data_IF_698190034814
#
_entry.id   IF_698190034814
#
_cell.length_a   1.000
_cell.length_b   1.000
_cell.length_c   1.000
_cell.angle_alpha   90.00
_cell.angle_beta   90.00
_cell.angle_gamma   90.00
#
_symmetry.space_group_name_H-M   'P 1'
#
loop_
_entity.id
_entity.type
_entity.pdbx_description
1 polymer ?
#
# COMPACT_ATOMS: atom_id res chain seq x y z
N UNK A 1 6.02 12.93 14.96
CA UNK A 1 7.45 11.56 14.19
C UNK A 1 8.38 11.97 15.35
N UNK A 2 8.92 11.20 15.63
CA UNK A 2 10.69 11.50 16.16
C UNK A 2 11.57 11.25 15.24
N UNK A 3 11.45 10.51 14.29
CA UNK A 3 12.82 10.98 13.27
C UNK A 3 12.48 10.38 11.69
N UNK A 4 12.86 11.08 11.08
CA UNK A 4 12.74 11.12 9.74
C UNK A 4 14.54 10.60 8.64
N UNK A 5 13.87 9.10 8.18
CA UNK A 5 15.22 8.61 7.80
C UNK A 5 14.77 8.70 5.94
N UNK A 6 15.56 9.34 5.40
CA UNK A 6 15.63 9.00 3.70
C UNK A 6 16.85 7.83 2.86
N UNK A 7 16.21 6.78 3.04
CA UNK A 7 17.19 5.76 2.46
C UNK A 7 17.22 5.80 0.85
N UNK A 8 18.03 5.75 0.12
CA UNK A 8 18.45 6.01 -1.02
C UNK A 8 19.31 4.98 -1.91
N UNK A 9 18.96 4.64 -2.90
CA UNK A 9 19.99 3.49 -3.88
C UNK A 9 19.94 5.23 -5.18
N UNK A 10 21.33 4.96 -5.13
CA UNK A 10 21.24 6.30 -6.70
C UNK A 10 22.93 6.08 -6.66
N UNK A 11 22.87 6.89 -8.42
CA UNK A 11 24.07 6.55 -9.27
C UNK A 11 23.80 8.40 -10.08
N UNK A 12 24.72 8.80 -9.76
CA UNK A 12 25.81 9.28 -9.18
C UNK A 12 25.79 9.89 -7.97
N UNK A 13 25.20 10.84 -8.07
CA UNK A 13 24.65 12.15 -6.89
C UNK A 13 23.03 12.22 -6.69
N UNK A 14 22.58 12.75 -5.93
CA UNK A 14 21.28 13.44 -5.54
C UNK A 14 21.14 14.73 -4.85
N UNK A 15 20.09 15.38 -5.20
CA UNK A 15 19.61 16.47 -3.80
C UNK A 15 17.92 15.92 -3.46
N UNK A 16 17.75 16.22 -2.34
CA UNK A 16 16.37 16.04 -1.83
C UNK A 16 16.04 16.81 -1.09
N UNK A 17 14.64 17.01 -1.23
CA UNK A 17 14.06 18.32 -0.79
C UNK A 17 12.54 17.74 -0.15
N UNK A 18 12.35 18.51 0.69
CA UNK A 18 10.67 18.24 1.70
C UNK A 18 10.22 19.96 1.71
N UNK A 19 9.23 19.80 1.10
CA UNK A 19 8.15 20.79 0.87
C UNK A 19 8.99 21.98 0.16
N UNK A 20 10.08 21.90 -0.78
CA UNK A 20 11.15 22.79 -1.34
C UNK A 20 12.27 23.06 -0.92
N UNK A 21 12.26 22.67 0.66
CA UNK A 21 13.49 22.82 1.70
C UNK A 21 14.39 21.72 1.31
N UNK A 22 15.47 22.21 1.54
CA UNK A 22 16.71 21.20 1.17
C UNK A 22 16.93 20.37 2.20
N UNK A 23 16.95 19.43 1.70
CA UNK A 23 16.51 17.91 3.32
C UNK A 23 18.10 17.34 3.12
N UNK A 24 18.76 16.78 2.48
CA UNK A 24 19.88 16.11 2.48
C UNK A 24 20.45 15.88 0.55
N UNK A 25 21.68 15.81 0.42
CA UNK A 25 22.24 15.11 -1.02
C UNK A 25 23.37 14.55 -1.27
N UNK A 26 23.89 14.21 -1.62
CA UNK A 26 25.07 13.16 -2.00
C UNK A 26 25.57 13.81 -3.08
N UNK A 27 26.85 13.62 -3.29
CA UNK A 27 27.63 13.87 -4.51
C UNK A 27 26.69 15.21 -5.56
N UNK A 28 26.24 16.17 -4.12
CA UNK A 28 25.57 17.77 -5.11
C UNK A 28 27.08 18.36 -4.84
N UNK A 29 26.40 19.71 -5.77
CA UNK A 29 27.55 20.68 -5.84
C UNK A 29 26.58 21.77 -5.04
N UNK A 30 27.51 22.46 -4.38
CA UNK A 30 27.55 23.62 -3.81
C UNK A 30 26.19 24.39 -4.12
N UNK A 31 26.12 24.66 -5.28
CA UNK A 31 25.36 25.51 -5.90
C UNK A 31 24.40 24.43 -6.95
N UNK A 32 23.38 24.79 -7.09
CA UNK A 32 22.58 23.40 -7.86
C UNK A 32 21.72 24.02 -8.45
N UNK A 33 21.77 23.40 -9.91
CA UNK A 33 20.97 24.22 -10.54
C UNK A 33 20.44 23.29 -11.92
N UNK A 34 19.45 23.48 -12.24
CA UNK A 34 18.60 22.61 -13.47
C UNK A 34 19.48 21.11 -14.12
N UNK A 35 20.49 21.82 -14.35
CA UNK A 35 21.26 21.00 -15.34
C UNK A 35 22.87 20.45 -14.25
N UNK A 36 22.69 20.65 -13.26
CA UNK A 36 24.32 19.90 -12.31
C UNK A 36 24.57 18.81 -13.14
N UNK A 37 25.82 18.58 -12.94
CA UNK A 37 26.24 17.33 -13.04
C UNK A 37 26.56 17.15 -11.55
N UNK A 38 26.83 15.72 -11.19
CA UNK A 38 27.63 15.30 -9.91
C UNK A 38 28.76 15.68 -9.64
N UNK A 39 29.47 15.82 -8.36
CA UNK A 39 30.54 16.17 -7.82
C UNK A 39 31.56 14.89 -7.58
N UNK A 40 30.92 13.88 -7.86
CA UNK A 40 31.48 12.68 -7.36
C UNK A 40 30.89 11.20 -8.13
N UNK A 41 31.63 10.29 -8.29
CA UNK A 41 30.43 8.89 -8.86
C UNK A 41 30.48 7.89 -7.69
N UNK A 42 29.76 6.70 -7.95
CA UNK A 42 29.21 5.88 -7.92
C UNK A 42 29.35 4.83 -8.13
N UNK A 43 29.87 3.52 -7.90
CA UNK A 43 30.23 2.31 -8.73
C UNK A 43 28.41 1.95 -8.83
N UNK A 44 28.60 1.18 -9.59
CA UNK A 44 27.67 0.09 -9.72
C UNK A 44 26.97 -0.28 -8.34
N UNK A 45 28.13 -1.40 -8.00
CA UNK A 45 27.73 -2.42 -6.85
C UNK A 45 27.19 -1.40 -5.85
N UNK A 46 27.12 -0.16 -5.88
CA UNK A 46 27.45 0.78 -3.89
C UNK A 46 25.87 1.36 -4.97
N UNK A 47 25.63 1.75 -5.67
CA UNK A 47 24.41 2.22 -6.36
C UNK A 47 23.08 1.64 -6.01
N UNK A 48 23.33 -0.18 -6.10
CA UNK A 48 22.29 -1.19 -5.86
C UNK A 48 22.24 -1.57 -4.05
N UNK A 49 22.77 -0.51 -3.05
CA UNK A 49 22.47 -0.47 -1.85
C UNK A 49 22.03 0.63 -1.21
N UNK A 50 21.41 0.58 -0.41
CA UNK A 50 20.31 1.45 0.36
C UNK A 50 22.09 2.02 1.00
N UNK A 51 21.38 3.39 1.24
CA UNK A 51 22.48 4.27 2.38
C UNK A 51 21.37 5.39 3.05
N UNK A 52 21.80 5.27 3.47
CA UNK A 52 20.31 6.29 5.45
C UNK A 52 21.24 7.19 5.25
N UNK A 53 19.88 8.74 5.52
CA UNK A 53 20.64 9.76 5.50
C UNK A 53 19.49 9.81 6.76
N UNK A 54 19.61 10.88 7.49
CA UNK A 54 19.29 11.25 8.79
C UNK A 54 18.58 12.62 8.29
N UNK A 55 17.26 12.82 7.85
CA UNK A 55 16.61 14.21 7.76
C UNK A 55 15.43 14.48 8.84
N UNK A 56 15.50 14.11 9.94
CA UNK A 56 14.98 14.37 11.00
C UNK A 56 14.95 15.95 11.60
N UNK A 57 15.98 16.66 10.95
CA UNK A 57 15.78 18.33 10.93
C UNK A 57 14.67 18.65 10.17
N UNK A 58 14.25 17.85 9.00
CA UNK A 58 13.30 18.67 7.85
C UNK A 58 11.96 18.18 8.84
N UNK A 59 12.03 17.40 9.46
CA UNK A 59 10.46 17.76 10.06
C UNK A 59 9.64 18.54 10.44
N UNK A 60 10.80 19.88 10.54
CA UNK A 60 9.82 21.11 10.58
C UNK A 60 9.28 21.54 9.64
N UNK A 61 9.89 21.13 8.63
CA UNK A 61 9.05 21.34 6.99
C UNK A 61 7.80 20.92 6.53
N UNK A 62 7.61 19.98 7.47
CA UNK A 62 6.08 19.00 7.18
C UNK A 62 5.02 20.27 7.71
N UNK A 63 3.93 19.67 6.60
CA UNK A 63 2.89 20.23 6.66
C UNK A 63 1.56 19.01 7.41
N UNK A 64 0.35 19.38 7.62
CA UNK A 64 -0.45 18.42 7.85
C UNK A 64 -1.24 17.49 7.09
N UNK A 65 -1.04 18.05 5.95
CA UNK A 65 -1.08 17.15 4.50
C UNK A 65 -0.48 17.53 3.34
N UNK A 66 -0.74 16.69 2.25
CA UNK A 66 0.24 17.10 1.04
C UNK A 66 1.90 17.46 0.85
N UNK A 67 2.65 16.90 2.16
CA UNK A 67 3.87 16.49 1.91
C UNK A 67 4.26 16.55 0.26
N UNK A 68 5.66 16.91 -0.35
CA UNK A 68 5.98 16.32 -1.65
C UNK A 68 7.49 16.20 -1.38
N UNK A 69 8.03 15.03 -1.36
CA UNK A 69 9.23 14.58 -1.58
C UNK A 69 10.03 14.98 -3.03
N UNK A 70 10.62 16.00 -3.11
CA UNK A 70 11.44 16.16 -4.40
C UNK A 70 13.01 15.47 -4.61
N UNK A 71 13.17 14.86 -5.53
CA UNK A 71 14.56 14.65 -5.68
C UNK A 71 14.89 14.67 -7.13
N UNK A 72 16.76 15.63 -7.08
CA UNK A 72 16.94 15.88 -8.27
C UNK A 72 18.16 14.67 -8.42
N UNK A 73 18.12 14.10 -9.23
CA UNK A 73 19.03 13.01 -9.83
C UNK A 73 20.04 13.65 -10.47
N UNK A 74 21.43 13.45 -10.44
CA UNK A 74 22.42 14.05 -11.39
C UNK A 74 23.60 12.76 -11.20
N UNK A 75 24.18 12.86 -13.02
CA UNK A 75 24.82 12.26 -13.11
C UNK A 75 25.81 12.74 -13.29
N UNK A 76 27.37 12.02 -12.90
CA UNK A 76 28.59 12.50 -13.44
C UNK A 76 29.22 12.94 -14.35
N UNK A 77 28.50 12.18 -15.27
CA UNK A 77 28.44 13.05 -16.72
C UNK A 77 27.62 12.94 -17.70
N UNK A 78 27.41 13.85 -18.66
CA UNK A 78 26.44 14.08 -19.35
C UNK A 78 26.13 12.73 -20.53
N UNK A 79 27.55 11.93 -20.50
CA UNK A 79 27.48 10.84 -21.64
C UNK A 79 27.22 9.48 -20.53
N UNK A 80 27.00 9.47 -19.36
CA UNK A 80 27.01 8.37 -18.50
C UNK A 80 25.39 7.30 -19.19
N UNK A 81 25.68 6.33 -18.59
CA UNK A 81 25.12 4.85 -19.71
C UNK A 81 23.85 4.78 -18.65
N UNK A 82 23.35 4.89 -17.51
CA UNK A 82 23.06 4.70 -16.17
C UNK A 82 22.89 6.41 -15.42
N UNK A 83 21.46 5.86 -14.77
CA UNK A 83 20.68 6.46 -14.02
C UNK A 83 19.93 5.71 -12.51
N UNK A 84 20.50 5.93 -11.33
CA UNK A 84 19.60 5.20 -10.25
C UNK A 84 18.90 6.18 -9.32
N UNK A 85 18.03 6.35 -9.13
CA UNK A 85 17.27 7.03 -8.07
C UNK A 85 16.07 6.20 -7.33
N UNK A 86 16.21 5.82 -6.33
CA UNK A 86 15.09 4.73 -5.84
C UNK A 86 15.32 5.19 -4.38
N UNK A 87 14.21 6.10 -3.88
CA UNK A 87 14.02 6.83 -2.53
C UNK A 87 12.84 5.92 -1.39
N UNK A 88 12.94 5.66 -0.60
CA UNK A 88 12.64 5.29 0.63
C UNK A 88 12.26 5.97 1.76
N UNK A 89 11.30 6.51 2.06
CA UNK A 89 10.94 7.80 3.18
C UNK A 89 10.62 6.74 4.80
N UNK A 90 11.39 7.02 5.75
CA UNK A 90 10.82 6.18 6.77
C UNK A 90 10.67 7.24 7.86
N UNK A 91 9.37 6.92 8.79
CA UNK A 91 9.34 7.63 10.00
C UNK A 91 9.37 6.92 11.19
N UNK A 92 10.02 7.31 12.32
CA UNK A 92 9.36 6.75 13.40
C UNK A 92 8.80 7.40 14.07
N UNK A 93 7.86 6.85 14.78
CA UNK A 93 7.18 7.44 15.56
C UNK A 93 6.78 7.30 17.31
N UNK A 94 6.98 8.13 18.02
CA UNK A 94 6.61 8.35 19.61
C UNK A 94 5.75 7.12 20.05
N UNK A 95 4.73 7.32 19.84
CA UNK A 95 3.65 6.23 19.35
C UNK A 95 3.20 5.36 17.95
N UNK A 96 3.71 4.09 17.98
CA UNK A 96 3.62 3.46 16.93
C UNK A 96 2.23 2.87 16.57
N UNK A 97 1.15 3.98 15.25
CA UNK A 97 0.47 3.51 15.15
C UNK A 97 0.45 1.90 14.70
N UNK A 98 -0.37 1.09 15.33
CA UNK A 98 -0.34 -0.16 14.66
C UNK A 98 -1.38 -0.34 13.75
N UNK A 99 -0.80 -0.65 12.81
CA UNK A 99 -1.42 -0.28 11.04
C UNK A 99 -2.64 -1.56 11.31
N UNK A 100 -3.96 -0.60 11.19
CA UNK A 100 -5.25 -1.25 10.85
C UNK A 100 -5.19 -1.78 9.32
N UNK A 101 -4.73 -3.52 9.39
CA UNK A 101 -5.08 -3.81 7.87
C UNK A 101 -6.20 -3.92 7.32
N UNK A 102 -6.87 -3.01 6.65
CA UNK A 102 -8.47 -3.04 6.14
C UNK A 102 -8.45 -3.41 4.35
N UNK A 103 -9.59 -3.95 4.04
CA UNK A 103 -10.08 -4.16 2.90
C UNK A 103 -10.86 -3.02 2.11
N UNK A 104 -11.06 -2.71 0.86
CA UNK A 104 -11.42 -1.71 0.14
C UNK A 104 -12.44 -1.73 -0.18
N UNK A 105 -14.05 -1.46 -0.38
CA UNK A 105 -15.48 -1.99 -1.01
C UNK A 105 -14.75 -2.25 -2.68
N UNK A 106 -14.11 -1.60 -2.89
CA UNK A 106 -13.77 -1.28 -4.65
C UNK A 106 -12.05 -1.00 -4.59
N UNK A 107 -12.03 -1.66 -6.20
CA UNK A 107 -10.26 -0.96 -6.52
C UNK A 107 -10.72 0.76 -6.83
N UNK A 108 -9.82 1.23 -6.66
CA UNK A 108 -9.67 3.08 -6.75
C UNK A 108 -8.27 3.25 -7.66
N UNK A 109 -8.15 2.39 -9.08
CA UNK A 109 -7.21 2.90 -9.48
C UNK A 109 -7.39 4.38 -10.06
N UNK A 110 -5.85 5.14 -10.06
CA UNK A 110 -5.87 6.11 -10.53
C UNK A 110 -6.74 7.64 -9.18
N UNK A 111 -7.13 7.00 -8.37
CA UNK A 111 -7.73 7.80 -7.32
C UNK A 111 -7.44 7.29 -5.89
N UNK A 112 -7.46 8.24 -4.89
CA UNK A 112 -7.25 7.89 -3.85
C UNK A 112 -8.49 6.91 -2.78
N UNK A 113 -7.73 6.18 -2.17
CA UNK A 113 -8.14 4.69 -1.63
C UNK A 113 -9.24 5.71 -0.56
N UNK A 114 -10.54 5.21 -0.08
CA UNK A 114 -11.84 5.69 0.41
C UNK A 114 -11.54 5.65 2.17
N UNK A 115 -11.57 6.48 2.74
CA UNK A 115 -11.00 6.84 4.46
C UNK A 115 -11.94 5.49 4.86
N UNK A 116 -13.02 4.51 4.55
CA UNK A 116 -13.60 3.86 5.11
C UNK A 116 -12.99 2.35 5.00
N UNK A 117 -12.75 1.61 5.20
CA UNK A 117 -12.41 -0.08 4.70
C UNK A 117 -13.39 -0.92 5.86
N UNK A 118 -12.87 -2.21 5.23
CA UNK A 118 -13.58 -3.21 6.18
C UNK A 118 -12.38 -3.71 7.16
N UNK A 119 -12.40 -3.94 7.93
CA UNK A 119 -11.86 -4.85 9.08
C UNK A 119 -11.41 -6.73 8.57
N UNK A 120 -12.37 -6.74 7.99
CA UNK A 120 -12.15 -8.21 7.76
C UNK A 120 -13.23 -8.71 6.35
N UNK A 121 -12.21 -9.78 5.56
CA UNK A 121 -13.53 -10.26 5.12
C UNK A 121 -13.96 -11.12 5.36
N UNK A 122 -14.99 -12.30 5.06
CA UNK A 122 -16.05 -12.92 5.74
C UNK A 122 -14.94 -14.01 4.20
N UNK A 123 -15.22 -15.32 4.83
CA UNK A 123 -14.64 -16.45 4.07
C UNK A 123 -16.15 -16.65 3.23
N UNK A 124 -15.66 -17.29 2.03
CA UNK A 124 -16.99 -17.89 1.38
C UNK A 124 -17.60 -19.16 2.39
N UNK A 125 -19.10 -19.69 2.04
CA UNK A 125 -19.76 -19.79 2.16
C UNK A 125 -19.61 -21.46 1.03
N UNK A 126 -19.88 -22.67 2.18
CA UNK A 126 -19.29 -24.22 1.63
C UNK A 126 -20.87 -24.82 1.90
N UNK A 127 -21.10 -25.55 0.63
CA UNK A 127 -22.29 -25.98 0.42
C UNK A 127 -21.86 -27.51 0.72
N UNK A 128 -22.72 -28.15 1.67
CA UNK A 128 -22.45 -29.89 1.86
C UNK A 128 -22.43 -30.97 0.88
N UNK A 129 -23.10 -30.32 -0.14
CA UNK A 129 -23.21 -31.13 -1.48
C UNK A 129 -22.93 -30.27 -2.69
N UNK A 130 -22.29 -30.93 -3.49
CA UNK A 130 -21.62 -29.71 -4.82
C UNK A 130 -22.86 -29.73 -5.65
N UNK A 131 -22.47 -28.43 -6.93
CA UNK A 131 -23.87 -28.78 -8.15
C UNK A 131 -24.01 -30.16 -8.62
N UNK A 132 -25.20 -30.10 -8.61
CA UNK A 132 -25.30 -31.38 -9.78
C UNK A 132 -27.35 -31.08 -10.03
N UNK A 133 -27.56 -32.54 -10.54
CA UNK A 133 -28.70 -33.06 -10.62
C UNK A 133 -29.19 -34.03 -9.59
N UNK A 134 -29.97 -34.15 -8.55
CA UNK A 134 -30.41 -35.10 -7.44
C UNK A 134 -31.57 -35.37 -7.89
N UNK A 135 -31.79 -36.83 -7.68
CA UNK A 135 -33.22 -37.93 -7.96
C UNK A 135 -34.04 -37.94 -6.59
N UNK A 136 -33.49 -37.56 -5.76
CA UNK A 136 -33.94 -37.63 -3.88
C UNK A 136 -33.62 -36.22 -3.62
N UNK A 137 -34.66 -35.84 -2.56
CA UNK A 137 -34.51 -35.11 -1.41
C UNK A 137 -33.40 -35.31 -0.34
N UNK A 138 -33.09 -33.97 -0.29
CA UNK A 138 -31.72 -34.15 0.88
C UNK A 138 -31.80 -32.53 1.40
N UNK A 139 -31.51 -32.72 2.34
CA UNK A 139 -31.07 -31.57 3.38
C UNK A 139 -29.63 -30.87 2.82
N UNK A 140 -29.65 -29.67 2.44
CA UNK A 140 -28.44 -28.85 1.87
C UNK A 140 -27.84 -28.23 3.88
N UNK A 141 -26.52 -28.49 3.78
CA UNK A 141 -26.11 -27.36 5.05
C UNK A 141 -25.28 -26.51 4.27
N UNK A 142 -25.36 -24.76 4.42
CA UNK A 142 -24.44 -24.07 4.18
C UNK A 142 -24.20 -23.54 5.37
N UNK A 143 -22.42 -23.36 5.11
CA UNK A 143 -21.86 -23.05 6.55
C UNK A 143 -21.07 -21.96 6.03
N UNK A 144 -20.37 -21.12 7.13
CA UNK A 144 -19.38 -20.04 7.01
C UNK A 144 -18.15 -20.10 7.91
N UNK A 145 -17.02 -20.14 8.18
CA UNK A 145 -15.94 -20.03 9.32
C UNK A 145 -15.84 -18.92 10.05
N UNK A 146 -16.94 -18.00 9.80
CA UNK A 146 -16.59 -16.79 10.55
C UNK A 146 -17.88 -16.51 11.14
N UNK A 147 -17.27 -16.88 12.41
CA UNK A 147 -18.66 -16.62 13.60
C UNK A 147 -19.02 -15.47 13.45
N UNK A 148 -20.85 -15.14 13.96
CA UNK A 148 -21.97 -14.42 13.50
C UNK A 148 -22.19 -14.13 11.92
N UNK A 149 -21.48 -14.60 11.29
CA UNK A 149 -22.13 -14.44 10.04
C UNK A 149 -23.33 -14.70 9.86
N UNK A 150 -24.17 -14.14 8.94
CA UNK A 150 -25.33 -13.84 8.49
C UNK A 150 -25.39 -14.53 6.76
N UNK A 151 -25.81 -15.71 6.51
CA UNK A 151 -25.98 -16.22 5.13
C UNK A 151 -27.39 -15.64 4.74
N UNK A 152 -26.88 -15.34 3.73
CA UNK A 152 -28.27 -14.74 2.79
C UNK A 152 -29.00 -15.97 1.58
N UNK A 153 -29.78 -16.47 1.18
CA UNK A 153 -30.00 -16.99 0.56
C UNK A 153 -31.37 -17.02 -0.49
N UNK A 154 -31.61 -17.49 -2.07
CA UNK A 154 -32.38 -17.67 -2.86
C UNK A 154 -33.03 -19.12 -2.97
N UNK A 155 -33.94 -19.45 -3.30
CA UNK A 155 -34.61 -20.96 -4.01
C UNK A 155 -35.02 -20.39 -5.20
N UNK A 156 -35.29 -19.63 -5.85
CA UNK A 156 -35.86 -19.00 -7.20
C UNK A 156 -34.69 -18.79 -8.15
N UNK A 157 -33.50 -18.60 -8.08
CA UNK A 157 -32.64 -18.32 -8.31
C UNK A 157 -32.25 -16.90 -8.57
N UNK A 158 -33.00 -16.35 -8.16
CA UNK A 158 -32.64 -14.48 -8.05
C UNK A 158 -31.18 -14.37 -6.65
N UNK A 159 -30.50 -13.03 -7.48
CA UNK A 159 -29.53 -12.94 -6.78
C UNK A 159 -29.53 -12.22 -5.27
N UNK A 160 -29.21 -13.34 -3.90
CA UNK A 160 -29.37 -12.96 -2.80
C UNK A 160 -28.42 -11.55 -2.40
N UNK A 161 -29.68 -10.55 -1.51
CA UNK A 161 -29.03 -9.40 -0.97
C UNK A 161 -29.85 -9.01 0.28
N UNK A 162 -29.22 -8.00 1.02
CA UNK A 162 -30.18 -8.00 1.98
C UNK A 162 -31.43 -7.31 1.99
N UNK A 163 -31.59 -7.18 0.75
CA UNK A 163 -33.11 -6.81 0.33
C UNK A 163 -33.52 -7.93 0.09
N UNK A 164 -32.91 -9.44 -0.67
CA UNK A 164 -33.80 -10.29 -1.42
C UNK A 164 -33.12 -11.48 -1.23
N UNK A 165 -33.87 -12.31 -0.12
CA UNK A 165 -33.31 -13.60 0.40
C UNK A 165 -33.98 -13.51 1.78
N UNK A 166 -34.09 -15.11 1.97
CA UNK A 166 -33.75 -15.71 3.32
C UNK A 166 -32.65 -15.67 4.14
N UNK A 167 -32.59 -15.15 5.23
CA UNK A 167 -31.18 -14.64 6.07
C UNK A 167 -31.26 -15.53 7.23
N UNK A 168 -30.39 -16.00 7.72
CA UNK A 168 -30.15 -16.71 8.57
C UNK A 168 -28.81 -16.93 9.72
N UNK A 169 -29.16 -16.74 10.74
CA UNK A 169 -27.14 -17.41 11.24
C UNK A 169 -26.43 -18.19 10.69
N UNK A 170 -25.08 -18.03 10.45
CA UNK A 170 -24.70 -19.39 10.07
C UNK A 170 -24.04 -20.15 11.42
N UNK A 171 -23.98 -21.70 11.05
CA UNK A 171 -24.46 -22.37 9.84
C UNK A 171 -25.79 -22.58 10.16
N UNK A 172 -26.61 -22.56 8.80
CA UNK A 172 -27.77 -22.71 8.86
C UNK A 172 -27.83 -24.18 7.79
N UNK A 173 -29.30 -24.94 7.89
CA UNK A 173 -29.51 -26.27 7.18
C UNK A 173 -31.12 -25.67 6.68
N UNK A 174 -30.80 -26.24 5.26
CA UNK A 174 -31.75 -25.92 3.85
C UNK A 174 -32.29 -27.12 3.65
N UNK A 175 -33.27 -27.22 3.35
CA UNK A 175 -33.81 -28.92 3.01
C UNK A 175 -34.56 -28.39 1.76
N UNK A 176 -34.10 -29.22 0.71
CA UNK A 176 -34.20 -28.89 -0.80
C UNK A 176 -34.76 -29.86 -1.45
#
# INVERSE_FOLDING_TARGET
IQSLTLRMKYDDGFAAFINGNYAVGANDPETLLWNSDSDGDVTDAAALQFQDFDITASISDLVAAGNILAIHGMNRFSNSSDLLIRPELIATLTNPVTPTIGYFPAPTPAAENPASNFNTLLGDTVFKFGRGFYITTFTETITSTDPGATIIYTTDGSVPSSGNGIQVPAPDALTV
#
